data_IF_859454291450
#
_entry.id   IF_859454291450
#
_cell.length_a   1.000
_cell.length_b   1.000
_cell.length_c   1.000
_cell.angle_alpha   90.00
_cell.angle_beta   90.00
_cell.angle_gamma   90.00
#
_symmetry.space_group_name_H-M   'P 1'
#
loop_
_entity.id
_entity.type
_entity.pdbx_description
1 polymer ?
#
# COMPACT_ATOMS: atom_id res chain seq x y z
N UNK A 1 -12.45 18.43 -9.02
CA UNK A 1 -11.18 17.98 -8.99
C UNK A 1 -11.75 17.20 -7.45
N UNK A 2 -10.97 16.32 -7.56
CA UNK A 2 -10.91 15.55 -5.72
C UNK A 2 -10.23 16.05 -5.24
N UNK A 3 -10.45 16.29 -3.50
CA UNK A 3 -10.08 16.72 -2.80
C UNK A 3 -9.43 14.99 -1.62
N UNK A 4 -9.87 13.74 -2.77
CA UNK A 4 -9.18 12.94 -2.23
C UNK A 4 -8.00 12.26 -1.43
N UNK A 5 -7.09 12.73 -2.98
CA UNK A 5 -5.41 11.89 -2.89
C UNK A 5 -4.91 13.18 -1.47
N UNK A 6 -4.65 15.17 -1.64
CA UNK A 6 -4.45 15.56 -0.69
C UNK A 6 -5.10 14.76 0.78
N UNK A 7 -6.28 14.44 1.06
CA UNK A 7 -6.88 14.17 2.35
C UNK A 7 -6.39 12.76 2.76
N UNK A 8 -5.98 11.50 1.65
CA UNK A 8 -5.33 10.53 2.19
C UNK A 8 -3.87 10.90 2.57
N UNK A 9 -2.55 11.99 2.23
CA UNK A 9 -2.00 12.29 2.11
C UNK A 9 -1.94 13.28 3.75
N UNK A 10 -2.85 13.76 3.91
CA UNK A 10 -2.67 14.24 5.46
C UNK A 10 -3.21 13.35 6.36
N UNK A 11 -3.78 12.37 5.94
CA UNK A 11 -3.78 11.38 7.26
C UNK A 11 -2.53 10.32 7.47
N UNK A 12 -1.82 10.61 6.35
CA UNK A 12 -0.30 9.50 6.55
C UNK A 12 0.81 10.44 6.78
N UNK A 13 0.70 11.75 6.78
CA UNK A 13 1.70 12.99 7.17
C UNK A 13 1.92 12.94 8.26
N UNK A 14 1.56 11.82 9.38
CA UNK A 14 2.36 11.98 11.04
C UNK A 14 3.40 10.72 10.48
N UNK A 15 3.19 9.72 9.49
CA UNK A 15 4.61 8.61 9.26
C UNK A 15 5.24 8.96 7.78
N UNK A 16 4.75 9.38 6.98
CA UNK A 16 5.91 9.97 6.01
C UNK A 16 5.08 11.04 4.79
N UNK A 17 5.76 11.44 4.00
CA UNK A 17 5.24 12.44 3.10
C UNK A 17 5.01 11.00 2.02
N UNK A 18 3.79 11.06 1.25
CA UNK A 18 3.42 10.46 0.25
C UNK A 18 3.09 11.06 -0.91
N UNK A 19 4.14 10.82 -1.99
CA UNK A 19 3.71 11.88 -3.16
C UNK A 19 2.63 10.16 -4.24
N UNK A 20 2.60 11.28 -5.04
CA UNK A 20 0.92 10.92 -6.05
C UNK A 20 1.46 11.18 -7.35
N UNK A 21 1.40 10.14 -7.99
CA UNK A 21 1.56 10.10 -9.55
C UNK A 21 0.66 9.34 -10.62
N UNK A 22 0.09 10.08 -11.31
CA UNK A 22 -0.59 9.43 -12.25
C UNK A 22 -0.69 8.37 -13.37
N UNK A 23 -1.44 7.30 -13.08
CA UNK A 23 -1.44 5.95 -13.51
C UNK A 23 -2.78 5.55 -14.24
N UNK A 24 -3.01 4.92 -15.27
CA UNK A 24 -4.06 4.12 -15.44
C UNK A 24 -5.33 4.89 -15.15
N UNK A 25 -5.61 6.47 -15.63
CA UNK A 25 -6.93 6.71 -15.36
C UNK A 25 -7.19 7.04 -13.93
N UNK A 26 -6.15 6.84 -12.93
CA UNK A 26 -6.05 6.66 -11.67
C UNK A 26 -4.75 7.55 -11.05
N UNK A 27 -4.37 6.95 -9.75
CA UNK A 27 -3.02 7.59 -9.33
C UNK A 27 -2.61 6.19 -8.26
N UNK A 28 -1.09 6.39 -8.31
CA UNK A 28 -0.22 5.45 -7.32
C UNK A 28 0.13 6.31 -6.76
N UNK A 29 0.13 5.74 -5.23
CA UNK A 29 0.78 6.61 -4.05
C UNK A 29 1.82 5.85 -3.65
N UNK A 30 3.17 6.44 -3.11
CA UNK A 30 4.29 5.78 -3.64
C UNK A 30 5.20 6.74 -1.97
N UNK A 31 5.79 6.11 -1.03
CA UNK A 31 6.70 6.16 -0.21
C UNK A 31 7.97 5.58 -0.49
N UNK A 32 8.86 6.83 -0.51
CA UNK A 32 10.36 6.23 -0.88
C UNK A 32 11.09 5.30 -2.14
N UNK A 33 9.84 5.81 -3.10
CA UNK A 33 9.95 4.93 -4.51
C UNK A 33 8.97 4.37 -4.79
N UNK A 34 8.74 3.24 -3.76
CA UNK A 34 7.84 2.32 -3.70
C UNK A 34 5.96 2.71 -3.98
N UNK A 35 5.51 2.02 -4.60
CA UNK A 35 4.12 2.20 -4.71
C UNK A 35 3.45 1.37 -3.62
N UNK A 36 2.47 1.81 -3.19
CA UNK A 36 1.80 1.14 -2.00
C UNK A 36 0.30 0.88 -2.10
N UNK A 37 -0.26 2.37 -2.90
CA UNK A 37 -1.70 2.46 -2.62
C UNK A 37 -1.77 2.75 -4.39
N UNK A 38 -2.81 2.21 -4.45
CA UNK A 38 -3.69 3.02 -6.02
C UNK A 38 -5.36 3.89 -5.52
N UNK A 39 -5.42 4.76 -5.95
CA UNK A 39 -6.24 5.59 -6.08
C UNK A 39 -7.35 5.69 -7.37
N UNK A 40 -8.07 5.10 -7.23
CA UNK A 40 -9.27 5.17 -9.08
C UNK A 40 -10.90 5.02 -8.56
N UNK A 41 -11.37 6.11 -9.38
CA UNK A 41 -12.88 6.39 -8.87
C UNK A 41 -12.93 6.83 -7.46
N UNK A 42 -12.01 7.60 -6.75
CA UNK A 42 -12.28 7.76 -5.50
C UNK A 42 -11.83 7.11 -4.85
N UNK A 43 -11.00 5.57 -4.75
CA UNK A 43 -11.23 4.94 -3.52
C UNK A 43 -10.06 4.64 -3.68
N UNK A 44 -9.74 4.16 -2.59
CA UNK A 44 -8.29 3.51 -1.84
C UNK A 44 -8.04 2.43 -2.43
N UNK A 45 -7.12 1.64 -2.69
CA UNK A 45 -6.63 0.32 -2.75
C UNK A 45 -5.22 -0.09 -1.89
N UNK A 46 -4.74 -0.67 -1.12
CA UNK A 46 -3.36 -1.12 -0.60
C UNK A 46 -3.30 -2.27 -0.91
N UNK A 47 -1.55 -1.87 -1.23
CA UNK A 47 -1.04 -3.19 -1.49
C UNK A 47 -1.21 -4.11 -0.29
N UNK A 48 -1.19 -5.75 -0.83
CA UNK A 48 -1.86 -7.04 -0.14
C UNK A 48 -0.41 -7.88 -1.08
N UNK A 49 -0.24 -8.23 0.01
CA UNK A 49 0.55 -10.02 -0.46
C UNK A 49 0.15 -11.06 0.87
N UNK A 50 0.97 -12.30 0.75
CA UNK A 50 0.54 -13.25 1.23
C UNK A 50 0.69 -13.12 3.01
N UNK A 51 1.38 -11.98 3.34
CA UNK A 51 1.76 -11.73 5.06
C UNK A 51 0.58 -10.76 5.44
N UNK A 52 -0.09 -9.96 4.66
CA UNK A 52 -1.27 -9.31 5.01
C UNK A 52 -2.60 -9.29 4.80
N UNK A 53 -2.76 -10.28 3.51
CA UNK A 53 -3.90 -10.46 3.16
C UNK A 53 -4.73 -11.18 4.10
N UNK A 54 -4.65 -11.59 5.58
CA UNK A 54 -5.28 -12.25 6.40
C UNK A 54 -6.16 -11.17 7.01
N UNK A 55 -5.12 -10.24 6.90
CA UNK A 55 -6.09 -8.87 7.49
C UNK A 55 -7.54 -7.90 7.00
N UNK A 56 -6.76 -7.86 5.54
CA UNK A 56 -8.24 -7.33 4.50
C UNK A 56 -9.40 -8.47 4.17
N UNK A 57 -9.14 -9.74 4.03
CA UNK A 57 -9.93 -10.79 4.57
C UNK A 57 -10.89 -10.65 5.45
N UNK A 58 -10.42 -11.14 6.40
CA UNK A 58 -11.03 -10.78 8.08
C UNK A 58 -12.00 -9.81 7.98
N UNK A 59 -11.92 -8.52 7.14
CA UNK A 59 -12.82 -7.56 6.78
C UNK A 59 -13.81 -6.94 5.78
N UNK A 60 -13.67 -8.24 4.95
CA UNK A 60 -13.98 -8.89 3.61
C UNK A 60 -13.82 -7.94 2.67
N UNK A 61 -12.51 -7.28 2.65
CA UNK A 61 -12.43 -6.30 1.59
C UNK A 61 -11.87 -7.20 0.39
N UNK A 62 -12.61 -6.82 -0.26
CA UNK A 62 -12.36 -7.07 -2.11
C UNK A 62 -11.08 -6.61 -2.87
N UNK A 63 -10.60 -8.14 -3.78
CA UNK A 63 -9.50 -7.23 -4.17
C UNK A 63 -9.48 -6.50 -5.50
N UNK A 64 -8.85 -5.52 -6.12
CA UNK A 64 -8.81 -4.52 -7.33
C UNK A 64 -8.30 -5.43 -8.38
N UNK A 65 -9.51 -5.19 -9.37
CA UNK A 65 -9.51 -5.37 -10.58
C UNK A 65 -9.33 -4.31 -11.54
N UNK A 66 -8.71 -5.21 -12.52
CA UNK A 66 -8.63 -3.79 -13.51
C UNK A 66 -8.93 -4.63 -15.14
N UNK A 67 -9.25 -3.52 -15.91
CA UNK A 67 -9.73 -4.59 -17.21
C UNK A 67 -8.42 -3.99 -18.26
N UNK A 68 -7.83 -5.09 -18.37
CA UNK A 68 -6.82 -4.79 -19.62
C UNK A 68 -6.97 -5.93 -20.88
N UNK A 69 -7.60 -5.20 -22.04
CA UNK A 69 -7.57 -5.81 -23.36
C UNK A 69 -8.80 -6.67 -23.25
N UNK A 70 -9.87 -6.33 -22.70
CA UNK A 70 -11.07 -6.88 -22.52
C UNK A 70 -11.20 -8.61 -21.45
N UNK A 71 -10.10 -8.02 -20.75
CA UNK A 71 -10.08 -9.21 -19.29
C UNK A 71 -9.35 -8.31 -17.96
N UNK A 72 -10.24 -9.15 -17.04
CA UNK A 72 -10.27 -8.73 -16.11
C UNK A 72 -8.72 -8.89 -15.06
N UNK A 73 -8.15 -8.16 -14.57
CA UNK A 73 -6.82 -9.15 -13.92
C UNK A 73 -6.98 -7.97 -12.70
N UNK A 74 -6.97 -9.17 -11.58
CA UNK A 74 -6.89 -9.21 -10.30
C UNK A 74 -5.26 -8.18 -10.04
N UNK A 75 -5.00 -7.13 -9.22
CA UNK A 75 -3.56 -6.98 -9.27
C UNK A 75 -3.84 -7.11 -7.24
N UNK A 76 -1.82 -7.21 -7.19
CA UNK A 76 -2.22 -7.10 -5.44
C UNK A 76 -2.33 -6.15 -4.79
N UNK A 77 -3.84 -5.65 -4.95
CA UNK A 77 -3.97 -4.44 -3.72
C UNK A 77 -5.31 -4.81 -3.63
N UNK A 78 -5.61 -4.68 -2.62
CA UNK A 78 -7.71 -4.55 -1.89
C UNK A 78 -8.23 -3.01 -1.46
N UNK A 79 -9.18 -3.39 -1.65
CA UNK A 79 -9.75 -2.21 -0.95
C UNK A 79 -9.85 -1.57 0.19
N UNK A 80 -8.73 -0.40 0.67
CA UNK A 80 -8.70 0.02 1.85
C UNK A 80 -10.31 0.05 3.02
N UNK A 81 -9.85 -0.44 4.62
CA UNK A 81 -11.21 -0.29 5.21
C UNK A 81 -11.56 1.30 5.51
N UNK A 82 -13.00 1.31 5.80
CA UNK A 82 -13.31 2.74 6.75
C UNK A 82 -12.74 2.97 7.39
N UNK A 83 -12.37 2.03 8.38
CA UNK A 83 -11.25 2.88 9.87
C UNK A 83 -10.44 3.21 8.96
N UNK A 84 -9.55 3.32 7.85
CA UNK A 84 -8.67 4.04 7.64
C UNK A 84 -8.66 5.21 7.09
N UNK A 85 -10.08 5.89 6.95
CA UNK A 85 -10.54 7.43 6.82
C UNK A 85 -10.93 7.79 8.46
N UNK A 86 -11.44 7.33 9.24
CA UNK A 86 -11.66 7.69 10.04
C UNK A 86 -10.91 8.41 11.60
N UNK A 87 -9.61 7.81 11.34
CA UNK A 87 -8.44 8.20 12.07
C UNK A 87 -7.33 8.47 11.51
N UNK A 88 -5.81 9.27 11.48
CA UNK A 88 -4.85 9.05 11.28
C UNK A 88 -3.94 7.88 11.65
N UNK A 89 -4.45 7.48 13.02
CA UNK A 89 -3.10 6.73 13.59
C UNK A 89 -3.71 4.69 12.70
N UNK A 90 -5.06 4.88 12.41
CA UNK A 90 -5.74 3.66 11.38
C UNK A 90 -5.04 3.95 10.45
N UNK A 91 -4.87 4.81 9.47
CA UNK A 91 -4.35 5.10 8.30
C UNK A 91 -3.03 4.92 8.18
N UNK A 92 -2.18 5.00 9.12
CA UNK A 92 -0.60 4.80 9.40
C UNK A 92 -0.58 3.38 9.23
N UNK A 93 -1.24 2.58 10.12
CA UNK A 93 -1.01 1.31 10.61
C UNK A 93 -1.48 0.44 8.99
N UNK A 94 -2.26 0.74 8.44
CA UNK A 94 -2.66 0.30 7.43
C UNK A 94 -1.65 0.24 6.03
N UNK A 95 -1.29 1.50 5.71
CA UNK A 95 -0.44 2.19 5.16
C UNK A 95 1.30 1.63 5.29
N UNK A 96 1.56 1.20 6.28
CA UNK A 96 2.73 0.83 6.53
C UNK A 96 2.79 -0.66 6.59
N UNK A 97 1.32 -1.37 6.87
CA UNK A 97 1.59 -2.39 6.35
C UNK A 97 1.34 -3.00 4.79
N UNK A 98 0.48 -2.16 4.01
CA UNK A 98 0.99 -2.17 2.51
C UNK A 98 2.13 -1.75 2.31
N UNK A 99 3.26 -0.83 2.51
CA UNK A 99 4.19 -0.36 2.13
C UNK A 99 4.98 -1.48 2.19
N UNK A 100 4.96 -2.24 3.86
CA UNK A 100 5.71 -3.13 3.97
C UNK A 100 5.59 -4.64 2.75
N UNK A 101 4.04 -4.79 2.18
CA UNK A 101 4.13 -5.60 1.52
C UNK A 101 4.59 -5.34 0.28
N UNK A 102 4.56 -3.98 -0.19
CA UNK A 102 5.15 -3.55 -1.42
C UNK A 102 6.79 -3.64 -1.25
N UNK A 103 7.43 -3.42 -0.16
CA UNK A 103 8.93 -4.01 0.08
C UNK A 103 8.88 -5.25 -0.04
N UNK A 104 8.41 -6.09 0.48
CA UNK A 104 8.84 -6.90 0.01
C UNK A 104 8.49 -7.91 -1.14
N UNK A 105 7.54 -7.46 -2.15
CA UNK A 105 7.52 -7.65 -3.39
C UNK A 105 8.51 -7.14 -4.35
N UNK A 106 9.13 -5.83 -4.16
CA UNK A 106 10.38 -5.55 -4.44
C UNK A 106 11.58 -6.25 -4.20
N UNK A 107 12.13 -6.69 -2.96
CA UNK A 107 13.16 -7.89 -2.67
C UNK A 107 12.67 -8.67 -3.38
N UNK A 108 11.83 -9.13 -3.78
CA UNK A 108 11.70 -10.52 -4.74
C UNK A 108 12.22 -10.21 -5.67
N UNK A 109 12.08 -9.18 -6.35
CA UNK A 109 12.68 -8.93 -7.90
C UNK A 109 14.02 -8.25 -7.70
N UNK A 110 14.61 -7.70 -6.79
CA UNK A 110 16.15 -7.11 -6.91
C UNK A 110 17.30 -8.41 -6.86
N UNK A 111 18.26 -7.84 -7.43
CA UNK A 111 19.73 -8.09 -7.18
C UNK A 111 19.73 -8.36 -6.07
N UNK A 112 20.54 -9.63 -5.73
CA UNK A 112 20.62 -10.07 -4.45
C UNK A 112 21.35 -9.49 -3.37
N UNK A 113 22.30 -8.09 -3.59
CA UNK A 113 23.12 -7.36 -3.12
C UNK A 113 21.73 -6.72 -2.45
N UNK A 114 20.79 -6.16 -2.83
CA UNK A 114 19.67 -5.64 -2.86
C UNK A 114 18.49 -6.18 -1.52
N UNK A 115 18.29 -7.11 -2.07
CA UNK A 115 17.65 -8.20 -1.00
C UNK A 115 18.49 -8.34 0.40
N UNK A 116 19.39 -8.55 0.09
CA UNK A 116 19.84 -8.77 1.54
C UNK A 116 20.04 -7.38 2.66
N UNK A 117 20.19 -6.27 1.68
CA UNK A 117 20.54 -5.25 2.45
C UNK A 117 18.85 -4.66 2.84
N UNK A 118 17.67 -5.38 2.29
CA UNK A 118 16.64 -5.01 2.76
C UNK A 118 15.75 -6.03 3.83
N UNK A 119 16.76 -7.14 3.77
CA UNK A 119 16.48 -8.41 4.28
C UNK A 119 16.74 -7.72 5.99
N UNK A 120 17.73 -6.71 6.17
CA UNK A 120 18.58 -6.41 7.23
C UNK A 120 17.45 -5.36 8.25
N UNK A 121 16.67 -4.47 6.83
CA UNK A 121 15.94 -3.24 7.07
C UNK A 121 14.76 -3.63 7.60
N UNK A 122 14.12 -4.75 7.33
CA UNK A 122 13.03 -5.46 7.52
C UNK A 122 13.18 -5.85 8.96
N UNK A 123 14.21 -6.81 9.41
CA UNK A 123 14.32 -7.21 10.76
C UNK A 123 14.58 -6.29 11.38
N UNK A 124 14.90 -5.13 11.44
CA UNK A 124 15.09 -3.74 12.56
C UNK A 124 13.86 -3.46 12.88
N UNK A 125 12.74 -3.15 11.61
CA UNK A 125 11.81 -2.85 11.63
C UNK A 125 11.40 -3.69 12.22
N UNK A 126 10.83 -5.22 12.34
CA UNK A 126 10.27 -5.97 12.89
C UNK A 126 10.50 -5.83 14.73
N UNK A 127 12.10 -5.88 15.06
CA UNK A 127 12.05 -5.51 16.32
C UNK A 127 11.83 -4.70 16.90
N UNK A 128 11.90 -3.35 16.21
CA UNK A 128 10.99 -2.29 16.70
C UNK A 128 9.65 -2.64 17.23
N UNK A 129 9.01 -2.70 16.33
CA UNK A 129 7.29 -3.78 16.79
C UNK A 129 7.17 -4.55 17.74
N UNK A 130 8.46 -5.58 18.17
CA UNK A 130 8.08 -6.32 19.34
C UNK A 130 8.60 -5.03 20.40
N UNK A 131 9.26 -4.73 20.63
CA UNK A 131 9.82 -3.70 21.86
C UNK A 131 8.30 -3.21 22.61
#
# INVERSE_FOLDING_TARGET
>A
MSDFIPFVQELLEDWAPVSARRMFGGHGLYHEGLMFAIVMNQRLYLKSDEVNRPEFEALGLSPFTFQMKGKDVALSYRAAPDAFFDASAEAVQWAQSAWAAALRGHLVKAPAKARAKARMADKKASRSHRA
#
